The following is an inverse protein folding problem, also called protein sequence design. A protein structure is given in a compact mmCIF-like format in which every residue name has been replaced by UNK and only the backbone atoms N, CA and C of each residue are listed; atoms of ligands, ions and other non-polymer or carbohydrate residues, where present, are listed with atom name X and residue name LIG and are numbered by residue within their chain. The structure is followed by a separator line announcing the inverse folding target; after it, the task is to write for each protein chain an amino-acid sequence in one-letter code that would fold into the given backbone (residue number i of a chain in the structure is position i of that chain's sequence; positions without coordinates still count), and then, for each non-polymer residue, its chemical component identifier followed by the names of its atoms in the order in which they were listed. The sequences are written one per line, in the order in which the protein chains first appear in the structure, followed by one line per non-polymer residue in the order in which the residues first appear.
data_IF_761615216351
#
_entry.id   IF_761615216351
#
_cell.length_a   1.000
_cell.length_b   1.000
_cell.length_c   1.000
_cell.angle_alpha   90.00
_cell.angle_beta   90.00
_cell.angle_gamma   90.00
#
_symmetry.space_group_name_H-M   'P 1'
#
loop_
_entity.id
_entity.type
_entity.pdbx_description
1 polymer ?
#
# COMPACT_ATOMS: atom_id res chain seq x y z
N UNK A 1 9.39 -49.30 49.03
CA UNK A 1 10.77 -47.59 47.93
C UNK A 1 10.10 -47.24 46.33
N UNK A 2 9.12 -48.17 45.66
CA UNK A 2 8.93 -48.32 44.59
C UNK A 2 7.67 -46.93 44.19
N UNK A 3 6.86 -46.22 45.23
CA UNK A 3 6.03 -45.34 45.46
C UNK A 3 6.99 -43.77 45.51
N UNK A 4 8.33 -43.85 46.12
CA UNK A 4 9.02 -42.77 45.74
C UNK A 4 9.61 -42.77 45.35
N UNK A 5 10.46 -43.70 44.12
CA UNK A 5 10.52 -43.17 42.69
C UNK A 5 9.78 -42.86 41.79
N UNK A 6 8.82 -43.60 41.48
CA UNK A 6 7.95 -43.26 40.55
C UNK A 6 7.24 -41.72 41.06
N UNK A 7 7.10 -41.23 42.11
CA UNK A 7 6.62 -39.77 42.38
C UNK A 7 7.88 -38.93 41.73
N UNK A 8 8.99 -39.33 42.24
CA UNK A 8 10.47 -38.59 41.19
C UNK A 8 10.45 -38.18 39.80
N UNK A 9 9.81 -39.54 39.42
CA UNK A 9 9.65 -39.49 37.93
C UNK A 9 8.66 -38.55 37.21
N UNK A 10 7.54 -38.57 37.91
CA UNK A 10 6.42 -37.38 37.97
C UNK A 10 6.80 -36.04 37.87
N UNK A 11 7.35 -35.98 38.99
CA UNK A 11 8.26 -34.61 39.15
C UNK A 11 9.39 -34.12 38.53
N UNK A 12 9.94 -34.82 37.66
CA UNK A 12 10.75 -34.73 36.67
C UNK A 12 10.08 -33.96 35.66
N UNK A 13 8.93 -34.79 35.10
CA UNK A 13 8.19 -34.02 33.83
C UNK A 13 6.90 -32.78 33.91
N UNK A 14 7.15 -32.07 35.31
CA UNK A 14 6.03 -31.30 35.65
C UNK A 14 6.48 -29.68 34.79
N UNK A 15 8.12 -29.63 35.27
CA UNK A 15 8.43 -28.69 34.63
C UNK A 15 8.43 -28.26 33.36
N UNK A 16 9.58 -29.17 32.62
CA UNK A 16 9.68 -29.51 31.45
C UNK A 16 8.33 -29.42 30.42
N UNK A 17 7.12 -29.92 31.28
CA UNK A 17 5.78 -29.84 30.75
C UNK A 17 4.72 -28.89 30.31
N UNK A 18 5.19 -28.07 31.93
CA UNK A 18 4.28 -26.74 32.06
C UNK A 18 5.21 -25.34 30.94
N UNK A 19 6.74 -25.50 30.46
CA UNK A 19 7.64 -25.10 29.95
C UNK A 19 7.03 -25.52 28.26
N UNK A 20 6.63 -26.59 28.11
CA UNK A 20 6.24 -27.41 26.92
C UNK A 20 5.09 -27.01 26.50
N UNK A 21 3.86 -26.83 27.40
CA UNK A 21 2.67 -26.30 27.06
C UNK A 21 2.45 -24.64 27.05
N UNK A 22 3.42 -23.80 27.87
CA UNK A 22 3.33 -22.82 27.51
C UNK A 22 3.77 -21.68 26.27
N UNK A 23 4.44 -23.13 25.23
CA UNK A 23 5.50 -21.95 24.31
C UNK A 23 4.64 -22.81 23.42
N UNK A 24 4.09 -24.08 23.50
CA UNK A 24 2.66 -24.00 22.55
C UNK A 24 1.45 -23.71 22.44
N UNK A 25 1.26 -23.01 23.88
CA UNK A 25 0.24 -21.95 23.81
C UNK A 25 0.50 -20.55 22.92
N UNK A 26 1.72 -20.30 23.33
CA UNK A 26 2.21 -18.80 22.79
C UNK A 26 2.16 -19.28 20.82
N UNK A 27 2.41 -20.24 20.42
CA UNK A 27 2.37 -20.82 18.91
C UNK A 27 1.51 -20.95 18.70
N UNK A 28 0.37 -21.33 18.81
CA UNK A 28 -0.99 -21.65 18.67
C UNK A 28 -2.08 -20.42 18.74
N UNK A 29 -1.22 -19.53 19.75
CA UNK A 29 -1.67 -18.60 19.77
C UNK A 29 -1.36 -17.18 18.63
N UNK A 30 0.07 -17.16 18.43
CA UNK A 30 0.78 -16.95 16.53
C UNK A 30 -0.02 -17.46 15.55
N UNK A 31 -0.31 -18.96 15.63
CA UNK A 31 -0.97 -19.19 14.42
C UNK A 31 -2.65 -18.61 14.51
N UNK A 32 -3.48 -18.37 15.42
CA UNK A 32 -4.47 -17.87 15.20
C UNK A 32 -4.67 -16.64 14.79
N UNK A 33 -3.63 -15.57 15.57
CA UNK A 33 -3.52 -14.26 14.94
C UNK A 33 -3.07 -14.49 13.88
N UNK A 34 -2.21 -14.77 13.16
CA UNK A 34 -1.59 -14.93 11.65
C UNK A 34 -2.80 -15.10 10.67
N UNK A 35 -4.45 -16.09 11.11
CA UNK A 35 -5.57 -16.62 10.38
C UNK A 35 -6.31 -15.69 10.51
N UNK A 36 -6.39 -14.88 11.72
CA UNK A 36 -7.25 -13.09 11.64
C UNK A 36 -6.31 -12.37 11.07
N UNK A 37 -5.33 -12.40 11.14
CA UNK A 37 -4.43 -10.81 10.18
C UNK A 37 -4.63 -11.78 8.14
N UNK A 38 -5.06 -12.53 8.09
CA UNK A 38 -4.73 -12.80 6.97
C UNK A 38 -6.46 -12.42 6.24
N UNK A 39 -7.74 -13.09 6.94
CA UNK A 39 -9.03 -12.37 6.88
C UNK A 39 -9.24 -11.06 6.88
N UNK A 40 -8.50 -10.58 7.60
CA UNK A 40 -8.46 -8.86 7.66
C UNK A 40 -7.73 -8.23 5.92
N UNK A 41 -6.47 -9.03 6.26
CA UNK A 41 -6.15 -8.47 4.63
C UNK A 41 -6.54 -8.93 3.25
N UNK A 42 -7.42 -9.97 3.43
CA UNK A 42 -8.33 -10.28 2.18
C UNK A 42 -9.74 -9.61 2.36
N UNK A 43 -10.16 -9.29 3.26
CA UNK A 43 -10.94 -8.39 3.41
C UNK A 43 -10.89 -6.86 2.80
N UNK A 44 -9.95 -6.30 3.31
CA UNK A 44 -9.09 -5.29 2.55
C UNK A 44 -9.03 -5.18 0.93
N UNK A 45 -8.22 -6.20 0.62
CA UNK A 45 -7.66 -6.75 -0.68
C UNK A 45 -9.00 -6.90 -1.75
N UNK A 46 -10.10 -7.13 -1.16
CA UNK A 46 -11.43 -7.14 -1.92
C UNK A 46 -12.19 -6.34 -1.96
N UNK A 47 -11.96 -5.07 -0.80
CA UNK A 47 -12.60 -3.85 -1.27
C UNK A 47 -11.50 -3.18 -1.65
N UNK A 48 -10.24 -2.92 -2.44
CA UNK A 48 -9.47 -2.52 -3.08
C UNK A 48 -9.79 -3.24 -4.24
N UNK A 49 -10.15 -4.42 -5.10
CA UNK A 49 -10.50 -4.92 -5.80
C UNK A 49 -11.55 -4.66 -6.39
N UNK A 50 -12.26 -4.34 -5.44
CA UNK A 50 -13.85 -3.60 -5.75
C UNK A 50 -14.01 -2.30 -6.21
N UNK A 51 -13.38 -1.79 -5.13
CA UNK A 51 -13.13 0.01 -5.98
C UNK A 51 -12.62 0.16 -6.75
N UNK A 52 -11.97 -0.57 -7.51
CA UNK A 52 -10.64 -0.06 -8.81
C UNK A 52 -11.40 -0.62 -9.99
N UNK A 53 -12.73 -1.26 -9.80
CA UNK A 53 -13.23 -2.04 -11.00
C UNK A 53 -14.56 -1.29 -11.39
N UNK A 54 -14.90 -0.24 -10.00
CA UNK A 54 -16.70 -0.13 -9.77
C UNK A 54 -16.67 1.14 -10.88
N UNK A 55 -17.74 2.10 -11.14
CA UNK A 55 -17.86 3.16 -12.51
C UNK A 55 -17.58 4.18 -11.45
N UNK A 56 -16.41 4.89 -12.54
CA UNK A 56 -16.22 6.15 -11.77
C UNK A 56 -17.45 6.68 -11.07
N UNK A 57 -17.08 8.07 -9.68
CA UNK A 57 -18.21 8.26 -9.45
C UNK A 57 -17.87 9.93 -9.23
N UNK A 58 -18.64 10.90 -9.30
CA UNK A 58 -18.30 12.21 -8.83
C UNK A 58 -17.44 12.60 -7.75
N UNK A 59 -15.90 13.43 -7.93
CA UNK A 59 -15.55 13.91 -7.11
C UNK A 59 -16.25 14.06 -5.68
N UNK A 60 -16.21 13.52 -4.32
CA UNK A 60 -16.10 14.66 -2.81
C UNK A 60 -16.56 16.15 -2.99
N UNK A 61 -17.92 17.10 -2.99
CA UNK A 61 -17.48 18.68 -3.22
C UNK A 61 -16.70 18.37 -1.89
N UNK A 62 -15.92 20.07 -2.64
CA UNK A 62 -14.80 20.30 -1.76
C UNK A 62 -14.95 20.97 -0.29
N UNK A 63 -16.51 21.45 0.03
CA UNK A 63 -16.69 21.52 1.39
C UNK A 63 -16.58 20.27 2.35
N UNK A 64 -16.62 19.33 1.87
CA UNK A 64 -16.51 17.71 2.66
C UNK A 64 -14.67 17.47 2.74
N UNK A 65 -14.17 17.92 1.81
CA UNK A 65 -12.73 17.64 2.03
C UNK A 65 -11.64 17.77 2.95
N UNK A 66 -12.28 18.45 4.36
CA UNK A 66 -11.60 18.16 5.77
C UNK A 66 -12.13 17.52 6.60
N UNK A 67 -13.02 16.60 5.96
CA UNK A 67 -13.31 15.32 7.26
C UNK A 67 -13.43 14.43 6.26
N UNK A 68 -12.69 13.83 4.99
CA UNK A 68 -12.15 12.62 4.52
C UNK A 68 -11.15 11.78 5.35
N UNK A 69 -11.74 10.48 5.40
CA UNK A 69 -10.90 9.52 5.80
C UNK A 69 -10.64 9.16 4.49
N UNK A 70 -9.35 8.83 4.79
CA UNK A 70 -8.53 7.96 3.91
C UNK A 70 -8.48 6.82 3.22
N UNK A 71 -9.54 5.77 4.25
CA UNK A 71 -10.07 4.42 4.31
C UNK A 71 -11.71 4.22 3.58
N UNK A 72 -11.94 5.66 3.43
CA UNK A 72 -13.47 5.98 2.72
C UNK A 72 -13.21 6.36 1.47
N UNK A 73 -11.90 6.70 0.74
CA UNK A 73 -11.94 7.02 -0.42
C UNK A 73 -10.55 6.25 -0.81
N UNK A 74 -10.02 5.70 0.06
CA UNK A 74 -8.30 4.85 -0.67
C UNK A 74 -8.79 3.90 -2.42
N UNK A 75 -8.55 4.44 -3.46
CA UNK A 75 -8.85 3.20 -4.63
C UNK A 75 -10.19 3.11 -5.16
N UNK A 76 -11.14 4.45 -4.69
CA UNK A 76 -12.37 4.51 -5.29
C UNK A 76 -12.29 6.21 -6.52
N UNK A 77 -12.82 4.73 -7.40
CA UNK A 77 -12.81 5.60 -8.89
C UNK A 77 -13.43 6.59 -8.83
N UNK A 78 -13.16 7.87 -9.53
CA UNK A 78 -14.12 8.70 -9.32
C UNK A 78 -13.59 9.41 -10.58
N UNK A 79 -14.37 10.70 -11.41
CA UNK A 79 -14.16 10.97 -12.60
C UNK A 79 -14.40 13.03 -11.86
N UNK A 80 -13.78 13.62 -12.79
CA UNK A 80 -13.07 15.02 -12.40
C UNK A 80 -13.24 15.85 -13.61
N UNK A 81 -14.13 17.02 -13.82
CA UNK A 81 -13.43 18.17 -15.13
C UNK A 81 -13.19 19.46 -14.66
N UNK A 82 -11.98 19.84 -15.50
CA UNK A 82 -11.45 20.98 -15.22
C UNK A 82 -10.13 21.40 -16.27
N UNK A 83 -9.20 21.75 -15.64
CA UNK A 83 -8.07 22.00 -16.51
C UNK A 83 -6.70 22.14 -15.56
N UNK A 84 -5.83 21.09 -16.53
CA UNK A 84 -4.44 21.21 -16.01
C UNK A 84 -3.69 22.60 -16.22
N UNK A 85 -3.12 22.66 -14.71
CA UNK A 85 -1.79 23.84 -14.81
C UNK A 85 -0.66 23.01 -15.35
N UNK A 86 -0.10 23.29 -16.51
CA UNK A 86 0.64 22.36 -17.05
C UNK A 86 2.06 22.91 -16.52
N UNK A 87 2.10 24.27 -16.25
CA UNK A 87 3.54 25.12 -15.96
C UNK A 87 3.82 24.83 -14.47
N UNK A 88 2.74 24.01 -13.52
CA UNK A 88 3.26 23.95 -12.11
C UNK A 88 3.09 22.23 -12.16
N UNK A 89 3.50 21.49 -12.94
CA UNK A 89 3.95 20.25 -13.13
C UNK A 89 5.03 19.58 -12.12
N UNK A 90 5.02 18.99 -11.37
CA UNK A 90 6.16 18.25 -10.34
C UNK A 90 6.63 17.28 -11.10
N UNK A 91 8.02 16.27 -11.02
CA UNK A 91 8.31 14.86 -11.33
C UNK A 91 8.84 14.71 -9.81
N UNK A 92 8.18 13.29 -9.43
CA UNK A 92 8.76 12.66 -8.07
C UNK A 92 9.45 11.25 -8.99
N UNK A 93 10.39 11.26 -8.37
CA UNK A 93 11.40 10.17 -8.87
C UNK A 93 10.85 8.49 -8.72
N UNK A 94 10.01 7.73 -9.62
CA UNK A 94 9.70 6.77 -9.63
C UNK A 94 10.40 5.79 -10.39
N UNK A 95 11.50 4.75 -10.61
CA UNK A 95 11.63 4.11 -11.61
C UNK A 95 10.80 2.99 -11.63
N UNK A 96 9.98 2.71 -13.23
CA UNK A 96 9.01 1.68 -13.12
C UNK A 96 9.59 0.31 -14.13
N UNK A 97 10.60 -0.53 -13.19
CA UNK A 97 10.60 -2.12 -13.64
C UNK A 97 9.34 -2.82 -14.20
N UNK A 98 7.98 -2.86 -13.58
CA UNK A 98 6.83 -3.60 -13.99
C UNK A 98 5.66 -2.66 -14.02
N UNK A 99 6.36 -2.15 -15.78
CA UNK A 99 5.15 -1.14 -16.02
C UNK A 99 4.11 -2.04 -16.79
N UNK A 100 2.39 -1.51 -16.57
CA UNK A 100 1.30 -1.46 -16.84
C UNK A 100 1.05 -1.37 -18.89
N UNK A 101 2.11 -0.31 -18.92
CA UNK A 101 1.79 0.44 -20.34
C UNK A 101 3.12 0.21 -20.79
N UNK A 102 3.82 0.72 -22.42
CA UNK A 102 4.71 0.53 -23.43
C UNK A 102 5.95 1.35 -22.47
N UNK A 103 5.93 2.05 -21.27
CA UNK A 103 6.90 2.93 -21.42
C UNK A 103 7.52 2.28 -20.14
N UNK A 104 8.53 2.37 -19.56
CA UNK A 104 9.78 1.53 -18.21
C UNK A 104 10.87 2.41 -18.46
N UNK A 105 11.47 1.84 -17.36
CA UNK A 105 13.01 2.08 -17.11
C UNK A 105 12.86 3.34 -15.84
N UNK A 106 14.11 4.26 -16.02
CA UNK A 106 14.34 5.19 -15.29
C UNK A 106 13.55 6.15 -15.80
N UNK A 107 12.96 7.32 -14.88
CA UNK A 107 11.97 8.29 -14.87
C UNK A 107 10.66 8.85 -13.70
N UNK A 108 9.98 9.23 -13.80
CA UNK A 108 9.72 10.14 -13.08
C UNK A 108 8.10 9.72 -12.97
N UNK A 109 7.07 10.13 -12.20
CA UNK A 109 5.67 10.48 -11.91
C UNK A 109 5.40 12.07 -12.26
N UNK A 110 4.84 12.69 -13.58
CA UNK A 110 4.77 13.74 -13.34
C UNK A 110 2.81 14.16 -12.68
N UNK A 111 2.95 14.50 -11.65
CA UNK A 111 2.17 15.90 -10.47
C UNK A 111 1.71 16.71 -11.17
N UNK A 112 0.53 16.86 -11.43
CA UNK A 112 0.09 18.10 -12.07
C UNK A 112 -0.75 18.65 -11.47
N UNK A 113 -1.32 19.86 -10.82
CA UNK A 113 -2.24 20.81 -10.40
C UNK A 113 -3.77 20.87 -11.46
N UNK A 114 -4.76 20.18 -10.61
CA UNK A 114 -5.96 20.07 -11.91
C UNK A 114 -7.10 21.46 -11.45
N UNK A 115 -7.58 22.47 -11.74
CA UNK A 115 -8.22 23.08 -11.53
C UNK A 115 -9.84 22.68 -11.97
N UNK A 116 -10.75 22.10 -10.69
CA UNK A 116 -11.87 21.75 -10.71
C UNK A 116 -12.97 23.09 -11.08
N UNK A 117 -13.64 22.70 -11.94
CA UNK A 117 -14.71 23.34 -13.05
C UNK A 117 -15.61 23.57 -11.73
N UNK A 118 -15.75 23.12 -10.95
CA UNK A 118 -16.81 23.57 -9.58
C UNK A 118 -15.88 24.28 -8.72
N UNK A 119 -14.88 24.37 -9.03
CA UNK A 119 -14.29 25.37 -7.93
C UNK A 119 -12.70 24.28 -7.03
N UNK A 120 -11.78 24.81 -6.38
CA UNK A 120 -10.77 24.02 -5.72
C UNK A 120 -9.41 23.38 -6.82
N UNK A 121 -8.20 22.85 -6.37
CA UNK A 121 -7.52 21.83 -7.20
C UNK A 121 -7.12 20.98 -6.53
N UNK A 122 -7.50 19.80 -7.55
CA UNK A 122 -6.77 18.30 -6.94
C UNK A 122 -5.15 18.38 -7.75
N UNK A 123 -4.63 17.73 -7.09
CA UNK A 123 -2.89 17.11 -7.62
C UNK A 123 -3.42 16.03 -8.39
N UNK A 124 -3.33 15.79 -9.99
CA UNK A 124 -2.98 14.31 -10.27
C UNK A 124 -1.87 13.98 -10.45
N UNK A 125 -1.86 13.07 -10.34
CA UNK A 125 -0.76 11.94 -10.69
C UNK A 125 -0.97 11.37 -11.82
N UNK A 126 -0.87 11.95 -13.21
CA UNK A 126 -0.82 11.59 -14.52
C UNK A 126 0.09 10.60 -15.05
N UNK A 127 0.89 9.84 -13.94
CA UNK A 127 1.94 8.76 -14.42
C UNK A 127 3.11 8.82 -14.53
N UNK A 128 3.57 8.03 -15.63
CA UNK A 128 5.16 7.70 -15.55
C UNK A 128 5.64 8.54 -16.84
N UNK A 129 6.88 9.19 -16.31
CA UNK A 129 7.52 9.53 -17.89
C UNK A 129 8.43 9.10 -17.84
N UNK A 130 9.53 8.42 -18.69
CA UNK A 130 10.70 8.27 -18.93
C UNK A 130 11.84 9.05 -19.15
N UNK A 131 13.33 8.90 -18.51
CA UNK A 131 14.00 10.38 -18.21
C UNK A 131 13.97 11.23 -19.52
N UNK A 132 14.20 10.32 -20.52
CA UNK A 132 14.49 11.20 -21.79
C UNK A 132 13.80 11.76 -22.32
N UNK A 133 12.43 11.47 -21.59
CA UNK A 133 11.10 12.49 -21.80
C UNK A 133 10.83 13.67 -21.17
N UNK A 134 11.07 13.86 -19.89
CA UNK A 134 10.80 14.24 -18.70
C UNK A 134 10.43 16.19 -19.40
N UNK A 135 11.04 16.53 -20.19
CA UNK A 135 11.03 17.73 -21.17
C UNK A 135 9.81 17.79 -21.80
N UNK A 136 8.53 18.68 -21.25
CA UNK A 136 7.20 18.54 -21.49
C UNK A 136 7.35 18.89 -23.52
N UNK A 137 8.12 19.39 -23.94
CA UNK A 137 8.33 20.17 -25.45
C UNK A 137 8.50 18.72 -26.02
N UNK A 138 9.00 17.63 -25.65
CA UNK A 138 9.32 16.22 -26.60
C UNK A 138 7.79 15.41 -25.92
N UNK A 139 6.76 15.69 -25.46
CA UNK A 139 5.93 15.18 -25.16
C UNK A 139 4.82 15.97 -25.19
N UNK A 140 4.30 16.84 -26.21
CA UNK A 140 3.48 18.14 -26.27
C UNK A 140 1.90 17.67 -26.32
N UNK A 141 2.31 16.38 -27.23
CA UNK A 141 0.27 15.80 -27.37
C UNK A 141 -0.25 15.57 -25.31
N UNK A 142 0.91 15.06 -24.86
CA UNK A 142 -0.09 15.09 -23.39
C UNK A 142 -0.13 16.36 -22.68
N UNK A 143 0.17 17.64 -23.21
CA UNK A 143 0.06 18.50 -22.74
C UNK A 143 -1.27 19.30 -23.00
N UNK A 144 -2.24 18.79 -22.56
CA UNK A 144 -3.69 19.01 -23.14
C UNK A 144 -4.13 19.99 -22.60
N UNK A 145 -4.45 21.24 -23.45
CA UNK A 145 -5.09 22.23 -23.46
C UNK A 145 -6.79 22.36 -22.98
N UNK A 146 -7.20 23.24 -22.06
CA UNK A 146 -8.79 23.41 -22.40
C UNK A 146 -9.03 22.48 -20.96
N UNK A 147 -10.35 22.32 -20.50
CA UNK A 147 -11.06 22.32 -20.01
C UNK A 147 -11.01 20.07 -20.43
N UNK A 148 -11.13 19.49 -19.39
CA UNK A 148 -10.89 17.90 -19.87
C UNK A 148 -11.52 17.41 -18.50
N UNK A 149 -12.27 16.04 -19.05
CA UNK A 149 -12.58 15.46 -17.94
C UNK A 149 -11.52 13.76 -18.00
N UNK A 150 -11.21 13.90 -16.52
CA UNK A 150 -10.52 12.75 -16.26
C UNK A 150 -10.94 11.84 -15.02
N UNK A 151 -10.65 10.59 -15.24
CA UNK A 151 -11.28 9.74 -14.35
C UNK A 151 -9.37 8.74 -13.89
N UNK A 152 -10.10 8.04 -12.74
CA UNK A 152 -8.54 8.02 -11.95
C UNK A 152 -8.88 7.72 -10.63
N UNK A 153 -8.04 7.00 -9.59
CA UNK A 153 -8.08 6.27 -8.33
C UNK A 153 -8.02 7.54 -7.32
N UNK A 154 -8.71 7.88 -6.55
CA UNK A 154 -8.45 8.50 -5.20
C UNK A 154 -7.47 8.20 -4.27
N UNK A 155 -6.19 8.76 -4.22
CA UNK A 155 -5.17 8.31 -3.49
C UNK A 155 -4.85 9.36 -2.07
N UNK A 156 -4.51 8.57 -1.12
CA UNK A 156 -4.27 9.37 0.01
C UNK A 156 -2.34 9.97 -0.50
N UNK A 157 -2.15 10.79 0.55
CA UNK A 157 -0.58 11.04 0.60
C UNK A 157 0.37 9.95 0.86
N UNK A 158 1.10 10.16 -0.06
CA UNK A 158 2.44 9.17 0.57
C UNK A 158 3.00 9.82 1.68
N UNK A 159 3.42 9.14 3.02
CA UNK A 159 4.18 9.67 4.00
C UNK A 159 5.53 9.08 3.71
N UNK A 160 6.30 10.33 4.08
CA UNK A 160 7.79 9.76 4.22
C UNK A 160 8.33 9.18 5.10
N UNK A 161 9.72 8.23 5.07
CA UNK A 161 10.36 7.29 6.23
C UNK A 161 11.76 8.04 5.97
N UNK A 162 12.70 7.37 7.12
CA UNK A 162 14.09 7.68 7.08
C UNK A 162 14.89 7.49 5.73
N UNK A 163 14.51 6.85 5.11
CA UNK A 163 15.61 6.24 3.86
C UNK A 163 14.85 7.19 2.81
N UNK A 164 13.78 7.72 2.68
CA UNK A 164 13.02 8.91 1.29
C UNK A 164 13.83 10.21 1.96
N UNK A 165 14.55 10.43 0.49
CA UNK A 165 15.58 11.51 0.74
C UNK A 165 14.09 13.02 0.59
N UNK A 166 15.25 13.98 0.92
CA UNK A 166 14.06 15.46 0.74
C UNK A 166 14.04 15.77 -0.42
N UNK A 167 12.60 16.62 -1.05
CA UNK A 167 12.83 17.20 -2.16
C UNK A 167 13.43 18.21 -2.15
N UNK A 168 13.72 18.50 -3.54
CA UNK A 168 14.70 19.55 -3.70
C UNK A 168 13.37 20.53 -5.03
N UNK A 169 12.42 21.29 -4.23
CA UNK A 169 11.53 22.25 -5.44
C UNK A 169 12.21 23.27 -6.40
N UNK A 170 13.43 23.80 -6.34
CA UNK A 170 14.66 24.22 -6.94
C UNK A 170 14.63 23.89 -8.28
N UNK A 171 15.11 22.35 -7.96
CA UNK A 171 15.35 21.59 -8.86
C UNK A 171 13.89 20.70 -9.87
N UNK A 172 13.28 20.51 -8.84
CA UNK A 172 11.64 20.14 -9.34
C UNK A 172 11.94 18.75 -9.36
N UNK A 173 12.39 17.95 -8.40
CA UNK A 173 13.05 16.54 -7.71
C UNK A 173 12.55 16.26 -6.50
N UNK A 174 11.25 15.43 -6.98
CA UNK A 174 10.39 15.01 -5.40
C UNK A 174 10.87 13.65 -5.21
N UNK A 175 10.19 13.10 -4.21
CA UNK A 175 10.29 11.86 -3.65
C UNK A 175 8.97 10.87 -3.28
N UNK A 176 8.16 11.92 -3.21
CA UNK A 176 7.19 11.75 -2.76
C UNK A 176 5.83 11.88 -3.32
N UNK A 177 4.62 11.03 -3.70
CA UNK A 177 3.32 11.81 -3.81
C UNK A 177 2.42 12.69 -2.74
N UNK A 178 2.91 14.13 -2.18
CA UNK A 178 2.44 14.73 -1.11
C UNK A 178 1.52 15.86 -2.21
N UNK A 179 0.47 15.57 -2.14
CA UNK A 179 -0.59 16.88 -2.65
C UNK A 179 -0.72 18.57 -2.00
N UNK A 180 -0.40 18.53 -0.35
CA UNK A 180 -0.19 19.17 0.45
C UNK A 180 1.26 20.11 0.24
N UNK A 181 2.31 19.47 -0.51
CA UNK A 181 4.10 19.73 -0.39
C UNK A 181 3.72 20.76 -2.27
N UNK A 182 3.20 19.87 -2.65
CA UNK A 182 2.93 20.58 -4.51
C UNK A 182 2.26 21.60 -4.08
N UNK A 183 0.98 21.75 -3.55
CA UNK A 183 -0.19 22.95 -3.06
C UNK A 183 0.59 24.31 -2.47
N UNK A 184 1.66 23.56 -1.29
CA UNK A 184 2.52 24.86 -0.60
C UNK A 184 3.49 25.35 -1.62
N UNK A 185 4.16 24.33 -2.84
CA UNK A 185 5.32 25.36 -3.57
C UNK A 185 4.37 25.88 -4.43
N UNK A 186 3.49 25.91 -4.85
CA UNK A 186 2.47 26.73 -5.75
C UNK A 186 1.79 28.18 -5.28
N UNK A 187 1.61 28.07 -4.25
CA UNK A 187 1.11 28.58 -3.53
C UNK A 187 -0.84 28.67 -3.27
N UNK A 188 -1.10 27.25 -3.66
CA UNK A 188 -2.53 26.60 -4.08
C UNK A 188 -2.89 26.58 -2.70
N UNK A 189 -3.78 27.60 -1.79
CA UNK A 189 -4.55 27.55 -1.03
C UNK A 189 -5.42 26.60 -1.07
N UNK A 190 -6.65 26.34 -2.13
CA UNK A 190 -7.49 25.70 -2.15
C UNK A 190 -7.68 24.13 -2.50
N UNK A 191 -6.49 23.16 -2.31
CA UNK A 191 -6.00 22.19 -2.55
C UNK A 191 -6.70 20.94 -1.70
N UNK A 192 -6.95 19.68 -2.92
CA UNK A 192 -7.64 18.53 -2.31
C UNK A 192 -6.80 17.72 -1.47
N UNK A 193 -7.45 17.31 -0.40
CA UNK A 193 -6.22 16.63 0.84
C UNK A 193 -5.69 14.97 0.19
N UNK A 194 -5.62 15.00 -1.22
CA UNK A 194 -5.98 13.99 -1.61
C UNK A 194 -5.12 13.53 -2.99
N UNK A 195 -5.05 12.58 -3.74
CA UNK A 195 -4.24 12.92 -5.19
C UNK A 195 -5.21 11.50 -6.06
N UNK A 196 -5.59 12.54 -7.26
CA UNK A 196 -6.19 11.43 -8.40
C UNK A 196 -4.37 10.84 -8.88
N UNK A 197 -4.88 9.21 -8.80
CA UNK A 197 -3.76 8.10 -10.17
C UNK A 197 -4.55 8.64 -11.26
N UNK A 198 -4.41 9.30 -12.33
CA UNK A 198 -5.24 9.06 -13.54
C UNK A 198 -5.28 7.68 -14.22
N UNK A 199 -6.62 6.96 -14.57
CA UNK A 199 -6.41 5.87 -15.25
C UNK A 199 -5.50 5.89 -16.28
N UNK A 200 -5.22 4.42 -17.24
CA UNK A 200 -4.49 4.50 -18.30
C UNK A 200 -5.01 4.82 -19.68
N UNK A 201 -4.07 5.71 -20.63
CA UNK A 201 -4.84 6.08 -22.14
C UNK A 201 -5.54 7.17 -22.07
N UNK A 202 -5.22 7.83 -21.06
CA UNK A 202 -6.22 9.61 -20.93
C UNK A 202 -4.89 10.43 -21.02
N UNK A 203 -3.50 10.59 -21.79
CA UNK A 203 -3.09 11.31 -22.01
C UNK A 203 -2.61 10.96 -23.64
N UNK A 204 -3.17 12.09 -24.61
CA UNK A 204 -2.83 11.90 -25.89
C UNK A 204 -1.27 11.88 -26.18
N UNK A 205 -0.93 10.44 -27.19
CA UNK A 205 0.75 10.39 -27.33
C UNK A 205 1.19 9.30 -26.41
N UNK A 206 0.14 8.97 -25.35
CA UNK A 206 0.90 8.03 -24.09
C UNK A 206 1.57 8.32 -23.13
N UNK A 207 1.68 9.73 -23.32
CA UNK A 207 2.73 10.01 -22.30
C UNK A 207 2.00 11.59 -21.14
N UNK A 208 1.93 11.85 -19.80
CA UNK A 208 2.40 10.62 -19.15
C UNK A 208 1.70 9.54 -18.99
N UNK A 209 2.27 8.36 -19.05
CA UNK A 209 1.73 7.36 -18.76
C UNK A 209 0.84 6.77 -17.47
N UNK A 210 -0.57 7.09 -17.81
CA UNK A 210 -1.29 6.52 -16.35
C UNK A 210 -1.83 5.10 -16.44
N UNK A 211 -2.54 4.84 -15.19
CA UNK A 211 -2.96 3.67 -15.09
C UNK A 211 -1.64 2.62 -14.21
N UNK A 212 -0.34 3.24 -13.23
CA UNK A 212 0.47 2.76 -12.86
C UNK A 212 0.17 2.23 -11.41
N UNK A 213 -0.31 2.85 -11.30
CA UNK A 213 -0.98 2.10 -9.56
C UNK A 213 -0.51 0.72 -9.25
N UNK A 214 0.14 0.42 -8.44
CA UNK A 214 0.44 -0.87 -7.72
C UNK A 214 -0.75 -1.48 -7.13
N UNK A 215 -1.70 -2.05 -7.50
CA UNK A 215 -2.50 -3.34 -6.90
C UNK A 215 -2.21 -4.32 -6.21
N UNK A 216 -0.65 -5.07 -6.09
CA UNK A 216 -0.43 -5.82 -5.45
C UNK A 216 -0.32 -5.71 -3.90
N UNK A 217 -0.78 -6.77 -3.27
CA UNK A 217 -0.85 -6.80 -1.81
C UNK A 217 -0.28 -7.96 -1.34
N UNK A 218 1.12 -7.93 -0.62
CA UNK A 218 1.96 -9.43 -0.25
C UNK A 218 1.01 -9.90 0.88
N UNK A 219 0.47 -11.52 0.38
CA UNK A 219 -0.15 -11.84 1.80
C UNK A 219 0.13 -12.98 2.21
N UNK A 220 1.52 -13.43 3.10
CA UNK A 220 1.95 -14.62 3.41
C UNK A 220 1.19 -15.32 4.70
N UNK A 221 0.55 -14.57 5.18
CA UNK A 221 -0.21 -14.68 6.28
C UNK A 221 -0.45 -16.39 6.64
N UNK A 222 -0.79 -17.14 6.18
CA UNK A 222 -1.70 -18.53 5.77
C UNK A 222 -0.17 -19.09 6.26
N UNK A 223 1.03 -19.04 5.36
CA UNK A 223 2.12 -19.69 5.29
C UNK A 223 3.09 -19.78 6.70
N UNK A 224 2.57 -18.31 7.28
CA UNK A 224 2.95 -17.96 8.94
C UNK A 224 2.14 -18.52 9.66
N UNK A 225 1.01 -19.19 9.27
CA UNK A 225 -0.07 -20.13 10.06
C UNK A 225 0.52 -21.25 10.90
N UNK A 226 0.81 -22.19 9.43
CA UNK A 226 0.86 -23.41 9.23
C UNK A 226 2.22 -23.40 9.65
N UNK A 227 3.12 -22.92 9.78
CA UNK A 227 4.64 -22.83 10.83
C UNK A 227 4.50 -22.66 11.86
N UNK A 228 3.60 -21.95 12.54
CA UNK A 228 3.29 -21.81 14.11
C UNK A 228 2.83 -22.99 14.59
N UNK A 229 1.56 -23.33 13.94
CA UNK A 229 1.12 -24.51 14.29
C UNK A 229 2.02 -25.68 13.89
N UNK A 230 2.35 -26.06 13.16
CA UNK A 230 3.80 -27.09 12.68
C UNK A 230 4.70 -26.88 13.99
N UNK A 231 5.44 -26.17 14.62
CA UNK A 231 6.26 -26.18 15.86
C UNK A 231 5.27 -26.33 16.72
N UNK A 232 4.60 -26.22 16.89
CA UNK A 232 3.49 -26.34 18.08
C UNK A 232 3.57 -28.01 18.42
N UNK A 233 3.07 -28.47 17.26
CA UNK A 233 2.28 -30.10 16.83
C UNK A 233 4.29 -30.79 16.46
N UNK A 234 5.28 -30.36 16.56
CA UNK A 234 6.28 -30.90 16.78
C UNK A 234 6.79 -30.58 18.25
N UNK A 235 6.25 -29.37 18.90
CA UNK A 235 7.11 -29.68 20.19
C UNK A 235 6.06 -30.65 21.05
N UNK A 236 4.96 -30.37 21.14
CA UNK A 236 4.15 -31.67 21.21
C UNK A 236 4.75 -33.16 21.03
N UNK A 237 5.19 -33.20 19.75
CA UNK A 237 4.93 -34.76 19.61
C UNK A 237 6.79 -34.96 20.29
N UNK A 238 7.28 -33.95 20.01
CA UNK A 238 8.73 -34.17 20.77
C UNK A 238 8.89 -34.41 22.46
N UNK A 239 7.96 -33.45 23.25
CA UNK A 239 7.70 -33.46 24.58
C UNK A 239 6.57 -34.79 24.82
N UNK A 240 5.92 -35.58 23.86
CA UNK A 240 5.25 -36.49 24.22
C UNK A 240 6.10 -38.05 24.13
N UNK A 241 6.92 -38.39 23.21
CA UNK A 241 8.29 -39.09 22.88
C UNK A 241 9.50 -39.04 24.22
N UNK A 242 9.52 -37.68 24.20
CA UNK A 242 10.47 -37.61 26.44
C UNK A 242 9.79 -38.03 27.37
N UNK A 243 8.56 -37.70 27.51
CA UNK A 243 7.84 -38.28 28.54
C UNK A 243 7.48 -39.11 28.65
N UNK A 244 7.02 -40.25 27.34
CA UNK A 244 7.15 -41.66 27.31
C UNK A 244 8.65 -42.19 27.29
N UNK A 245 9.81 -41.79 26.92
CA UNK A 245 10.80 -42.72 27.40
C UNK A 245 10.98 -42.46 28.95
N UNK A 246 11.02 -41.25 29.31
CA UNK A 246 10.91 -41.28 30.92
C UNK A 246 10.28 -42.20 31.83
N UNK A 247 8.89 -42.47 31.36
CA UNK A 247 7.78 -43.74 32.11
C UNK A 247 8.64 -44.48 31.95
N UNK A 248 8.72 -44.87 30.89
CA UNK A 248 9.37 -46.19 30.44
C UNK A 248 10.54 -47.22 30.44
N UNK A 249 12.10 -45.78 30.47
CA UNK A 249 13.36 -46.53 30.50
C UNK A 249 13.75 -45.85 32.58
N UNK A 250 12.93 -45.41 33.34
CA UNK A 250 12.82 -44.94 34.77
C UNK A 250 12.90 -45.90 35.42
#
# INVERSE_FOLDING_TARGET
MPAREARSRWLSLVLPGLLAAAVATALVGLGLWQLQRLAWKEALIRTVAERTVAPPVPLPARRDWPGLDPATYEYRRVAATGRFDHAAEVHVYRPLVEARGPFHGVGDLVLTPFHLAGGGTVVVNRGFVPEARLDPATRAAGQVAGDVTITGLMRSPQTRNGFTPADDPVRNQWFTVDPEAVAARFGIADAAPFVIDEDAGQAPGGLPQGGETVLEFPNSHLSYALTWFGLAAALFGVFAVFAWRRLRDG
#
